data_IF_553902114685
#
_entry.id   IF_553902114685
#
_cell.length_a   1.000
_cell.length_b   1.000
_cell.length_c   1.000
_cell.angle_alpha   90.00
_cell.angle_beta   90.00
_cell.angle_gamma   90.00
#
_symmetry.space_group_name_H-M   'P 1'
#
loop_
_entity.id
_entity.type
_entity.pdbx_description
1 polymer ?
#
# COMPACT_ATOMS: atom_id res chain seq x y z
N UNK A 1 23.07 -1.51 6.08
CA UNK A 1 22.80 -2.18 4.94
C UNK A 1 21.33 -1.30 4.79
N UNK A 2 21.03 -1.00 3.13
CA UNK A 2 19.34 -0.60 2.98
C UNK A 2 19.06 -1.92 1.78
N UNK A 3 17.54 -1.95 1.38
CA UNK A 3 17.30 -2.42 0.48
C UNK A 3 16.02 -1.54 0.36
N UNK A 4 15.13 -1.95 -1.63
CA UNK A 4 14.62 -1.62 -2.17
C UNK A 4 12.88 -2.34 -1.55
N UNK A 5 12.25 -1.98 -1.55
CA UNK A 5 10.66 -2.91 -1.85
C UNK A 5 10.15 -2.30 -2.83
N UNK A 6 9.54 -2.55 -3.59
CA UNK A 6 8.92 -1.97 -4.78
C UNK A 6 7.28 -2.96 -4.31
N UNK A 7 6.28 -1.85 -4.31
CA UNK A 7 4.43 -2.12 -3.64
C UNK A 7 3.98 -1.85 -4.83
N UNK A 8 3.89 -3.14 -5.57
CA UNK A 8 2.96 -2.83 -6.99
C UNK A 8 1.27 -3.09 -6.90
N UNK A 9 0.82 -3.82 -5.38
CA UNK A 9 -0.79 -3.53 -5.12
C UNK A 9 -1.45 -2.42 -5.09
N UNK A 10 -2.56 -1.90 -5.53
CA UNK A 10 -3.42 -0.84 -5.54
C UNK A 10 -4.69 -0.90 -4.36
N UNK A 11 -4.64 -2.03 -3.72
CA UNK A 11 -5.87 -2.69 -3.62
C UNK A 11 -5.44 -3.08 -1.80
N UNK A 12 -6.41 -3.07 -0.99
CA UNK A 12 -6.29 -4.44 0.15
C UNK A 12 -6.44 -5.52 -0.24
N UNK A 13 -5.49 -6.42 0.97
CA UNK A 13 -5.69 -7.77 1.15
C UNK A 13 -7.15 -8.48 2.04
N UNK A 14 -8.08 -8.83 1.64
CA UNK A 14 -9.17 -9.30 2.42
C UNK A 14 -8.90 -10.65 3.13
N UNK A 15 -9.04 -10.55 4.29
CA UNK A 15 -8.97 -11.68 5.27
C UNK A 15 -10.32 -11.76 5.74
N UNK A 16 -10.85 -12.96 5.96
CA UNK A 16 -11.58 -13.69 6.57
C UNK A 16 -11.26 -13.42 8.46
N UNK A 17 -11.68 -13.39 9.22
CA UNK A 17 -11.25 -12.98 10.78
C UNK A 17 -12.42 -14.14 11.46
N UNK A 18 -12.67 -14.76 11.85
CA UNK A 18 -13.23 -15.35 12.82
C UNK A 18 -13.48 -15.16 13.85
N UNK A 19 -14.15 -14.85 14.87
CA UNK A 19 -14.52 -13.87 16.38
C UNK A 19 -14.65 -15.58 17.40
N UNK A 20 -14.15 -15.54 18.95
CA UNK A 20 -14.77 -16.57 19.81
C UNK A 20 -15.59 -16.62 19.68
N UNK A 21 -17.30 -16.35 19.46
CA UNK A 21 -18.30 -16.87 18.91
C UNK A 21 -18.48 -17.25 17.66
N UNK A 22 -17.34 -17.44 16.81
CA UNK A 22 -17.42 -17.82 15.34
C UNK A 22 -18.00 -17.10 14.17
N UNK A 23 -18.59 -15.88 14.74
CA UNK A 23 -19.04 -14.51 13.13
C UNK A 23 -17.92 -14.55 12.50
N UNK A 24 -18.25 -14.51 11.51
CA UNK A 24 -17.18 -13.87 10.39
C UNK A 24 -17.55 -12.73 10.28
N UNK A 25 -16.05 -12.20 9.93
CA UNK A 25 -15.59 -10.46 9.72
C UNK A 25 -14.68 -10.42 8.67
N UNK A 26 -14.73 -9.39 7.48
CA UNK A 26 -13.65 -9.58 6.72
C UNK A 26 -13.09 -8.11 6.72
N UNK A 27 -11.85 -8.39 6.94
CA UNK A 27 -10.68 -7.00 7.28
C UNK A 27 -9.50 -7.09 6.22
N UNK A 28 -9.59 -5.79 6.05
CA UNK A 28 -9.00 -5.05 4.78
C UNK A 28 -7.28 -5.15 5.27
N UNK A 29 -5.83 -5.77 5.02
CA UNK A 29 -4.88 -5.42 4.94
C UNK A 29 -4.11 -4.88 3.68
N UNK A 30 -3.51 -4.00 4.70
CA UNK A 30 -2.44 -2.81 3.41
C UNK A 30 -1.78 -3.35 2.97
N UNK A 31 -1.79 -3.37 1.10
CA UNK A 31 -0.75 -3.90 0.01
C UNK A 31 -0.26 -2.90 0.01
N UNK A 32 -0.92 -1.77 -0.30
CA UNK A 32 -0.17 -0.64 -1.06
C UNK A 32 0.87 0.41 -0.14
N UNK A 33 1.07 0.20 0.60
CA UNK A 33 1.97 0.87 1.55
C UNK A 33 1.16 2.27 2.19
N UNK A 34 0.63 2.83 1.90
CA UNK A 34 0.25 4.23 1.94
C UNK A 34 -0.89 4.35 3.14
N UNK A 35 -1.13 3.09 3.76
CA UNK A 35 -2.02 3.32 5.33
C UNK A 35 -1.46 4.00 6.33
N UNK A 36 -2.52 4.81 7.13
CA UNK A 36 -1.26 5.19 8.34
C UNK A 36 -2.19 4.90 9.19
N UNK A 37 -2.42 3.62 9.27
CA UNK A 37 -3.31 2.27 10.18
C UNK A 37 -2.38 1.13 9.95
N UNK A 38 -1.76 1.15 9.42
CA UNK A 38 -0.94 -0.47 9.19
C UNK A 38 -0.66 -1.25 10.07
N UNK A 39 -1.12 -2.58 10.07
CA UNK A 39 -1.14 -3.09 8.87
C UNK A 39 -2.93 -3.03 8.06
N UNK A 40 -3.39 -2.54 8.85
CA UNK A 40 -4.82 -2.08 8.35
C UNK A 40 -5.33 -1.26 6.88
N UNK A 41 -5.69 -1.58 6.54
CA UNK A 41 -6.28 -0.78 5.08
C UNK A 41 -7.49 0.41 5.59
N UNK A 42 -6.85 1.36 5.72
CA UNK A 42 -7.58 2.84 5.85
C UNK A 42 -8.42 3.21 4.96
N UNK A 43 -8.24 2.80 3.78
CA UNK A 43 -8.27 3.60 2.32
C UNK A 43 -7.70 4.45 1.70
N UNK A 44 -6.37 4.47 2.58
CA UNK A 44 -5.48 5.30 1.21
C UNK A 44 -4.76 5.06 0.17
N UNK A 45 -5.12 3.86 -0.23
CA UNK A 45 -5.01 3.32 -1.62
C UNK A 45 -5.44 3.85 -3.03
N UNK A 46 -6.64 4.58 -2.65
CA UNK A 46 -7.15 5.56 -3.60
C UNK A 46 -6.09 6.61 -3.84
N UNK A 47 -5.38 6.81 -3.59
CA UNK A 47 -3.87 8.11 -3.79
C UNK A 47 -3.26 7.11 -4.91
N UNK A 48 -3.21 5.87 -5.06
CA UNK A 48 -2.53 4.91 -6.54
C UNK A 48 -3.66 4.36 -7.60
N UNK A 49 -4.76 4.80 -7.46
CA UNK A 49 -5.75 4.50 -8.78
C UNK A 49 -5.44 5.45 -9.69
N UNK A 50 -4.32 6.18 -10.03
CA UNK A 50 -3.84 7.29 -11.21
C UNK A 50 -2.94 7.16 -11.23
N UNK A 51 -2.21 6.05 -10.81
CA UNK A 51 -0.58 5.99 -11.07
C UNK A 51 -0.54 5.22 -12.75
N UNK A 52 0.83 5.97 -13.07
CA UNK A 52 0.52 5.07 -14.55
C UNK A 52 1.78 3.99 -14.57
N UNK A 53 1.32 2.95 -15.49
CA UNK A 53 2.32 1.83 -15.54
C UNK A 53 3.59 1.92 -15.92
N UNK A 54 4.72 1.42 -15.17
CA UNK A 54 5.80 1.46 -15.47
C UNK A 54 6.57 2.98 -14.93
N UNK A 55 5.63 4.08 -13.85
CA UNK A 55 6.45 5.08 -13.11
C UNK A 55 6.15 4.95 -12.11
N UNK A 56 7.54 5.22 -11.27
CA UNK A 56 8.02 5.00 -9.86
C UNK A 56 7.12 6.11 -9.32
N UNK A 57 6.58 6.21 -7.90
CA UNK A 57 6.65 7.12 -7.24
C UNK A 57 6.79 6.95 -5.67
N UNK A 58 7.14 8.38 -5.31
CA UNK A 58 7.86 8.62 -4.20
C UNK A 58 6.41 9.05 -3.41
N UNK A 59 5.85 8.72 -2.41
CA UNK A 59 4.85 9.69 -1.21
C UNK A 59 5.47 9.96 -0.39
N UNK A 60 4.86 11.40 0.05
CA UNK A 60 5.47 12.02 0.65
C UNK A 60 4.37 12.47 2.15
N UNK A 61 5.28 12.80 3.31
CA UNK A 61 3.85 12.85 4.37
C UNK A 61 2.76 14.05 3.95
N UNK A 62 2.94 14.85 3.43
CA UNK A 62 1.93 16.15 3.24
C UNK A 62 0.72 15.38 2.52
N UNK A 63 1.22 14.35 1.98
CA UNK A 63 0.13 13.62 0.83
C UNK A 63 0.07 13.40 -0.02
N UNK A 64 1.25 14.84 -0.53
CA UNK A 64 1.87 14.55 -1.79
C UNK A 64 2.47 13.58 -2.49
N UNK A 65 2.69 12.46 -4.41
CA UNK A 65 3.47 12.01 -4.74
C UNK A 65 4.29 13.08 -5.76
N UNK A 66 5.31 12.55 -5.96
CA UNK A 66 6.32 13.07 -7.05
C UNK A 66 6.82 11.77 -7.71
N UNK A 67 7.26 11.55 -8.84
CA UNK A 67 7.79 11.03 -9.80
C UNK A 67 9.28 10.31 -9.17
N UNK A 68 9.60 9.00 -9.28
CA UNK A 68 11.02 8.78 -8.77
C UNK A 68 11.93 8.49 -9.82
N UNK A 69 12.90 8.62 -10.29
CA UNK A 69 14.16 7.76 -11.07
C UNK A 69 15.39 7.62 -9.88
N UNK A 70 14.89 6.01 -10.04
CA UNK A 70 15.93 5.31 -9.24
C UNK A 70 17.10 5.13 -10.33
N UNK A 71 18.31 5.58 -10.33
CA UNK A 71 19.27 5.40 -10.44
C UNK A 71 20.16 4.21 -10.12
N UNK A 72 20.03 3.33 -11.06
CA UNK A 72 20.65 1.57 -10.48
C UNK A 72 21.73 1.78 -10.72
N UNK A 73 23.02 2.07 -9.81
CA UNK A 73 24.43 2.00 -9.77
C UNK A 73 24.34 0.69 -9.71
N UNK A 74 25.39 0.26 -10.94
CA UNK A 74 26.03 -0.98 -10.80
C UNK A 74 27.45 -1.08 -10.18
#
# INVERSE_FOLDING_TARGET
MARIVIKEAQASHKLQVVDEEGNIRLRGICMCGLSSNLPFCNGSHRKAEDEEEGVLYTYKENGTREECSIQMGL
#
